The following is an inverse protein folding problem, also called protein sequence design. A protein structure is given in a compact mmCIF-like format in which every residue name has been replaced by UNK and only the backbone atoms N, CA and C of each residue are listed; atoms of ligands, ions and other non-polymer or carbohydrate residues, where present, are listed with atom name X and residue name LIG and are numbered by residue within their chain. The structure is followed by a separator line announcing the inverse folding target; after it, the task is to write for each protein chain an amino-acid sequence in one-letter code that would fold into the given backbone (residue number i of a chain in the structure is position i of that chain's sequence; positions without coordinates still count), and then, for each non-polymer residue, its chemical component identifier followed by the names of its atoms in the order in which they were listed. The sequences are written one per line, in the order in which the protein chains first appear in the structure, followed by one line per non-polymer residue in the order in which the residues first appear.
data_IF_902679418372
#
_entry.id   IF_902679418372
#
_cell.length_a   1.000
_cell.length_b   1.000
_cell.length_c   1.000
_cell.angle_alpha   90.00
_cell.angle_beta   90.00
_cell.angle_gamma   90.00
#
_symmetry.space_group_name_H-M   'P 1'
#
loop_
_entity.id
_entity.type
_entity.pdbx_description
1 polymer ?
#
# COMPACT_ATOMS: atom_id res chain seq x y z
N UNK A 1 -32.94 11.83 -1.21
CA UNK A 1 -31.82 12.03 -1.59
C UNK A 1 -30.59 13.62 -1.91
N UNK A 2 -30.38 13.97 -0.81
CA UNK A 2 -29.88 15.85 -1.67
C UNK A 2 -28.65 15.03 -2.75
N UNK A 3 -28.96 16.24 -3.38
CA UNK A 3 -27.56 16.10 -4.74
C UNK A 3 -26.06 16.06 -3.87
N UNK A 4 -25.74 16.51 -2.59
CA UNK A 4 -24.67 16.46 -2.04
C UNK A 4 -24.23 15.15 -1.58
N UNK A 5 -25.18 13.99 -0.90
CA UNK A 5 -25.31 12.77 -0.48
C UNK A 5 -24.88 12.03 -2.06
N UNK A 6 -25.43 12.32 -2.91
CA UNK A 6 -25.59 11.34 -4.66
C UNK A 6 -24.17 11.84 -5.32
N UNK A 7 -23.51 13.08 -5.02
CA UNK A 7 -22.19 13.27 -5.41
C UNK A 7 -21.09 12.79 -4.56
N UNK A 8 -21.34 12.60 -3.46
CA UNK A 8 -20.35 11.91 -2.22
C UNK A 8 -20.10 10.50 -2.44
N UNK A 9 -21.28 9.70 -2.80
CA UNK A 9 -21.13 8.22 -3.46
C UNK A 9 -20.83 8.12 -4.41
N UNK A 10 -20.47 8.80 -5.81
CA UNK A 10 -20.32 8.94 -7.25
C UNK A 10 -18.33 9.29 -6.79
N UNK A 11 -17.66 10.16 -5.72
CA UNK A 11 -16.94 10.31 -5.12
C UNK A 11 -15.90 9.24 -4.30
N UNK A 12 -16.87 8.59 -4.04
CA UNK A 12 -16.03 7.26 -2.96
C UNK A 12 -16.04 6.42 -4.06
N UNK A 13 -16.69 6.08 -5.03
CA UNK A 13 -16.91 4.41 -6.06
C UNK A 13 -15.49 5.27 -6.81
N UNK A 14 -15.50 6.40 -7.69
CA UNK A 14 -13.83 6.59 -8.02
C UNK A 14 -12.81 6.50 -7.07
N UNK A 15 -13.01 7.06 -6.05
CA UNK A 15 -11.63 6.70 -5.31
C UNK A 15 -11.14 5.14 -4.91
N UNK A 16 -12.63 4.24 -4.61
CA UNK A 16 -12.61 3.05 -5.07
C UNK A 16 -11.74 2.38 -5.70
N UNK A 17 -12.46 3.07 -7.52
CA UNK A 17 -11.79 2.14 -8.54
C UNK A 17 -10.13 2.75 -8.56
N UNK A 18 -10.02 3.76 -8.13
CA UNK A 18 -8.59 4.35 -8.50
C UNK A 18 -7.75 3.43 -7.54
N UNK A 19 -8.17 3.42 -6.22
CA UNK A 19 -7.42 2.47 -5.46
C UNK A 19 -7.31 1.05 -5.69
N UNK A 20 -7.80 0.29 -6.48
CA UNK A 20 -8.15 -0.95 -6.55
C UNK A 20 -6.88 -1.12 -8.07
N UNK A 21 -6.65 0.18 -8.89
CA UNK A 21 -5.54 0.03 -9.93
C UNK A 21 -4.68 0.84 -9.10
N UNK A 22 -4.07 1.58 -8.29
CA UNK A 22 -2.81 1.40 -7.36
C UNK A 22 -2.76 0.25 -6.73
N UNK A 23 -3.66 -0.72 -6.37
CA UNK A 23 -3.02 -1.85 -5.76
C UNK A 23 -2.61 -2.85 -6.63
N UNK A 24 -2.87 -2.82 -7.99
CA UNK A 24 -2.58 -3.87 -9.13
C UNK A 24 -1.53 -3.59 -9.54
N UNK A 25 -0.80 -1.86 -9.09
CA UNK A 25 0.48 -1.26 -10.02
C UNK A 25 1.51 -2.18 -8.12
N UNK A 26 0.97 -1.69 -7.48
CA UNK A 26 1.62 -2.31 -6.26
C UNK A 26 2.45 -3.68 -6.45
N UNK A 27 0.86 -4.81 -6.70
CA UNK A 27 1.32 -6.16 -6.59
C UNK A 27 2.37 -6.69 -7.74
N UNK A 28 2.05 -5.82 -8.65
CA UNK A 28 3.54 -5.93 -9.80
C UNK A 28 4.94 -4.96 -9.13
N UNK A 29 4.90 -4.56 -8.55
CA UNK A 29 6.28 -3.77 -7.83
C UNK A 29 7.50 -4.51 -7.80
N UNK A 30 8.56 -4.65 -8.80
CA UNK A 30 10.10 -4.63 -8.49
C UNK A 30 10.89 -4.22 -8.05
N UNK A 31 10.82 -2.88 -7.27
CA UNK A 31 11.55 -2.26 -6.72
C UNK A 31 11.22 -1.18 -6.25
N UNK A 32 11.91 -0.81 -4.80
CA UNK A 32 11.60 0.32 -4.13
C UNK A 32 12.05 1.58 -4.52
N UNK A 33 13.08 1.87 -5.60
CA UNK A 33 13.79 2.80 -5.87
C UNK A 33 13.19 4.10 -6.52
N UNK A 34 12.00 4.26 -6.94
CA UNK A 34 11.05 5.56 -6.79
C UNK A 34 10.18 5.60 -5.97
N UNK A 35 10.56 5.45 -4.66
CA UNK A 35 10.12 6.37 -2.95
C UNK A 35 11.11 6.75 -2.84
N UNK A 36 10.92 8.30 -2.79
CA UNK A 36 12.13 9.24 -1.83
C UNK A 36 12.21 9.91 -3.13
N UNK A 37 11.99 10.14 -4.47
CA UNK A 37 12.30 10.59 -5.41
C UNK A 37 11.26 11.73 -5.42
N UNK A 38 10.76 12.01 -5.02
CA UNK A 38 9.43 13.26 -4.94
C UNK A 38 8.99 14.11 -6.16
N UNK A 39 8.94 12.48 -6.93
CA UNK A 39 7.82 13.18 -7.79
C UNK A 39 7.36 12.05 -8.13
N UNK A 40 5.66 12.55 -8.56
CA UNK A 40 4.52 11.42 -9.05
C UNK A 40 3.58 10.61 -7.96
N UNK A 41 3.54 11.55 -7.09
CA UNK A 41 2.80 10.73 -6.04
C UNK A 41 3.68 9.84 -4.96
N UNK A 42 5.24 9.08 -4.93
CA UNK A 42 5.68 7.92 -4.55
C UNK A 42 6.61 8.93 -2.95
N UNK A 43 6.26 8.90 -1.60
CA UNK A 43 6.99 9.17 -0.94
C UNK A 43 7.32 8.44 -0.24
N UNK A 44 8.61 8.39 0.57
CA UNK A 44 9.11 7.46 1.26
C UNK A 44 8.39 8.10 3.23
N UNK A 45 9.36 7.19 4.31
CA UNK A 45 8.73 6.93 5.03
C UNK A 45 8.56 8.67 5.67
N UNK A 46 7.35 8.97 6.11
CA UNK A 46 7.66 10.54 6.60
C UNK A 46 7.98 11.33 5.95
N UNK A 47 7.77 11.70 4.30
CA UNK A 47 7.83 12.00 3.74
C UNK A 47 6.47 13.34 3.07
N UNK A 48 5.23 12.13 3.19
CA UNK A 48 4.12 12.19 2.32
C UNK A 48 3.49 13.09 3.03
N UNK A 49 2.81 14.32 2.44
CA UNK A 49 1.89 15.11 2.82
C UNK A 49 0.62 14.97 3.32
N UNK A 50 0.21 16.12 4.59
CA UNK A 50 -0.48 15.37 5.13
C UNK A 50 -2.28 15.48 4.16
N UNK A 51 -2.53 13.99 4.35
CA UNK A 51 -4.28 14.18 3.54
C UNK A 51 -5.31 14.92 3.59
N UNK A 52 -5.30 15.84 5.03
CA UNK A 52 -6.68 16.72 4.95
C UNK A 52 -6.06 18.19 4.98
N UNK A 53 -5.14 18.30 4.79
CA UNK A 53 -4.20 19.72 4.55
C UNK A 53 -5.38 20.38 3.26
N UNK A 54 -5.41 21.68 2.89
CA UNK A 54 -5.86 21.85 1.70
C UNK A 54 -4.83 22.32 0.76
N UNK A 55 -3.68 22.27 1.50
CA UNK A 55 -2.93 22.71 0.35
C UNK A 55 -2.11 20.82 -0.14
N UNK A 56 -2.24 20.20 0.00
CA UNK A 56 -2.43 18.54 -0.73
C UNK A 56 -2.12 18.40 -2.12
N UNK A 57 -3.63 18.77 -2.22
CA UNK A 57 -4.10 17.93 -3.11
C UNK A 57 -3.75 19.25 -3.97
N UNK A 58 -4.08 18.75 -5.47
CA UNK A 58 -3.79 19.38 -7.01
C UNK A 58 -2.46 20.32 -6.93
N UNK A 59 -1.39 19.97 -5.89
CA UNK A 59 0.27 20.25 -6.25
C UNK A 59 0.81 19.18 -7.12
N UNK A 60 2.24 19.58 -7.90
CA UNK A 60 2.39 18.94 -8.56
C UNK A 60 3.08 17.65 -7.93
N UNK A 61 3.06 17.41 -6.56
CA UNK A 61 3.95 16.24 -6.20
C UNK A 61 2.72 14.95 -6.01
N UNK A 62 1.20 14.92 -6.26
CA UNK A 62 0.46 14.53 -6.21
C UNK A 62 -0.19 13.84 -7.69
N UNK A 63 0.22 12.34 -7.88
CA UNK A 63 -0.42 11.73 -9.03
C UNK A 63 -2.09 11.93 -8.92
N UNK A 64 -1.59 11.53 -10.27
CA UNK A 64 -3.64 11.53 -10.80
C UNK A 64 -3.40 10.56 -11.53
N UNK A 65 -4.85 9.84 -11.31
CA UNK A 65 -4.83 8.61 -11.39
C UNK A 65 -5.70 8.29 -12.27
N UNK A 66 -6.05 7.09 -13.17
CA UNK A 66 -6.83 7.05 -14.46
C UNK A 66 -8.43 7.85 -14.16
N UNK A 67 -9.22 8.53 -15.00
CA UNK A 67 -10.35 8.88 -15.05
C UNK A 67 -11.23 7.62 -15.10
N UNK A 68 -12.04 8.02 -14.14
CA UNK A 68 -13.37 7.33 -13.55
C UNK A 68 -14.36 7.77 -13.48
N UNK A 69 -15.34 7.68 -14.32
CA UNK A 69 -16.67 8.04 -14.60
C UNK A 69 -16.78 9.80 -14.55
N UNK A 70 -15.74 10.31 -15.56
CA UNK A 70 -15.35 11.82 -15.70
C UNK A 70 -14.75 12.25 -14.65
N UNK A 71 -14.66 11.77 -13.76
CA UNK A 71 -13.55 12.26 -12.10
C UNK A 71 -12.23 11.73 -12.03
N UNK A 72 -10.69 13.02 -12.19
CA UNK A 72 -9.85 12.01 -11.72
C UNK A 72 -9.38 12.01 -10.64
N UNK A 73 -9.35 11.20 -9.83
CA UNK A 73 -9.11 10.97 -8.20
C UNK A 73 -7.64 11.44 -8.34
N UNK A 74 -6.96 12.00 -7.01
CA UNK A 74 -5.22 12.52 -7.04
C UNK A 74 -5.35 11.24 -5.96
N UNK A 75 -3.82 11.00 -5.98
CA UNK A 75 -3.76 9.77 -5.05
C UNK A 75 -1.91 10.46 -4.61
N UNK A 76 -1.68 9.77 -3.56
CA UNK A 76 -0.52 9.43 -3.42
C UNK A 76 -0.12 8.27 -2.17
N UNK A 77 0.88 7.70 -2.22
CA UNK A 77 1.64 6.43 -1.96
C UNK A 77 2.94 6.76 -0.58
N UNK A 78 2.80 5.91 0.57
CA UNK A 78 4.12 6.36 1.32
C UNK A 78 4.30 5.29 1.69
N UNK A 79 5.78 4.95 1.41
CA UNK A 79 6.30 3.62 1.72
C UNK A 79 6.42 3.65 3.13
N UNK A 80 6.24 2.55 4.14
CA UNK A 80 6.49 2.52 5.54
C UNK A 80 7.19 1.49 5.91
N UNK A 81 8.33 1.24 5.39
CA UNK A 81 9.01 -0.04 5.56
C UNK A 81 8.69 -1.38 6.15
N UNK A 82 9.49 -2.04 6.23
CA UNK A 82 9.44 -3.62 6.45
C UNK A 82 8.44 -3.96 7.59
N UNK A 83 7.54 -4.82 7.36
CA UNK A 83 6.80 -5.12 8.90
C UNK A 83 7.04 -6.73 9.25
N UNK A 84 7.26 -6.84 10.18
CA UNK A 84 7.47 -8.11 11.00
C UNK A 84 6.28 -8.73 12.20
N UNK A 85 5.94 -9.74 11.96
CA UNK A 85 5.11 -10.28 12.95
C UNK A 85 5.52 -10.97 13.46
N UNK A 86 6.04 -10.97 14.86
CA UNK A 86 6.20 -11.46 15.95
C UNK A 86 5.15 -12.45 16.39
N UNK A 87 4.93 -13.81 15.90
CA UNK A 87 4.00 -14.52 16.81
C UNK A 87 4.32 -15.16 17.86
N UNK A 88 4.17 -15.08 19.18
CA UNK A 88 4.48 -16.05 20.35
C UNK A 88 3.37 -16.99 20.40
N UNK A 89 3.92 -18.41 20.34
CA UNK A 89 2.75 -19.74 20.75
C UNK A 89 3.78 -20.14 22.13
N UNK A 90 2.93 -19.72 23.48
CA UNK A 90 2.97 -20.32 24.33
C UNK A 90 3.26 -21.67 24.19
N UNK A 91 3.72 -22.76 23.73
CA UNK A 91 3.56 -24.34 23.07
C UNK A 91 4.89 -25.20 22.72
N UNK A 92 5.98 -25.23 23.84
CA UNK A 92 7.00 -26.29 23.64
C UNK A 92 8.11 -26.18 23.55
N UNK A 93 9.50 -26.38 23.84
CA UNK A 93 10.50 -25.90 24.27
C UNK A 93 11.12 -25.97 22.65
N UNK A 94 11.53 -24.44 22.31
CA UNK A 94 12.26 -24.36 21.50
C UNK A 94 11.34 -23.29 20.42
N UNK A 95 10.03 -23.35 20.41
CA UNK A 95 9.07 -22.97 19.30
C UNK A 95 8.14 -21.59 19.46
N UNK A 96 9.28 -20.63 18.47
CA UNK A 96 8.57 -19.46 17.28
C UNK A 96 8.41 -19.95 16.40
N UNK A 97 7.68 -19.59 15.50
CA UNK A 97 7.25 -19.82 14.42
C UNK A 97 6.75 -18.52 13.76
N UNK A 98 7.58 -17.81 13.36
CA UNK A 98 6.92 -16.51 12.04
C UNK A 98 6.01 -16.48 10.98
N UNK A 99 4.74 -16.22 11.36
CA UNK A 99 3.60 -16.15 10.22
C UNK A 99 4.27 -15.63 8.96
N UNK A 100 4.28 -15.94 7.50
CA UNK A 100 4.13 -14.98 6.59
C UNK A 100 3.21 -14.47 6.06
N UNK A 101 3.40 -13.26 6.26
CA UNK A 101 2.24 -12.44 5.86
C UNK A 101 1.71 -12.33 4.65
N UNK A 102 2.87 -12.90 3.73
CA UNK A 102 2.16 -12.97 2.36
C UNK A 102 1.53 -14.46 1.75
N UNK A 103 0.79 -15.38 2.61
CA UNK A 103 0.13 -16.55 2.67
C UNK A 103 1.16 -17.62 2.02
N UNK A 104 1.62 -17.59 1.50
CA UNK A 104 3.38 -18.52 1.34
C UNK A 104 3.59 -19.26 1.97
N UNK A 105 2.76 -20.10 2.65
CA UNK A 105 3.08 -20.94 3.95
C UNK A 105 4.06 -20.68 5.11
N UNK A 106 3.85 -21.65 6.28
CA UNK A 106 3.87 -21.91 6.98
C UNK A 106 5.56 -22.01 7.34
N UNK A 107 6.47 -21.57 8.26
CA UNK A 107 7.97 -21.91 8.78
C UNK A 107 8.29 -22.07 9.97
N UNK A 108 9.13 -22.37 10.33
CA UNK A 108 9.50 -22.73 11.78
C UNK A 108 10.52 -22.34 11.64
N UNK A 109 10.91 -21.19 12.91
CA UNK A 109 12.01 -19.99 13.71
C UNK A 109 13.55 -20.19 13.20
N UNK A 110 13.79 -21.89 12.47
CA UNK A 110 15.16 -21.96 12.68
C UNK A 110 15.60 -22.36 11.46
N UNK A 111 14.52 -21.88 9.94
CA UNK A 111 14.58 -22.29 9.08
C UNK A 111 14.38 -23.29 8.08
N UNK A 112 13.67 -24.32 9.03
CA UNK A 112 13.20 -25.90 8.35
C UNK A 112 12.12 -26.15 8.06
N UNK A 113 11.15 -25.04 7.04
CA UNK A 113 10.56 -25.38 6.38
C UNK A 113 10.71 -25.48 5.21
N UNK A 114 10.36 -26.59 5.00
CA UNK A 114 10.46 -27.60 3.89
C UNK A 114 10.41 -27.19 2.41
N UNK A 115 11.71 -27.67 1.70
CA UNK A 115 11.69 -26.91 0.05
C UNK A 115 10.42 -26.25 -0.33
N UNK A 116 10.80 -24.74 -0.15
CA UNK A 116 10.96 -23.83 -1.18
C UNK A 116 12.51 -24.46 -2.18
N UNK A 117 11.97 -24.15 -3.07
CA UNK A 117 13.46 -24.22 -4.40
C UNK A 117 14.73 -23.61 -4.13
N UNK A 118 15.56 -23.63 -5.10
CA UNK A 118 17.17 -23.50 -5.01
C UNK A 118 16.99 -21.63 -4.71
N UNK A 119 16.95 -20.93 -3.68
CA UNK A 119 16.91 -19.91 -3.40
C UNK A 119 16.71 -19.53 -2.57
N UNK A 120 17.08 -19.61 -1.42
CA UNK A 120 17.30 -18.50 0.43
C UNK A 120 16.14 -18.88 1.17
N UNK A 121 16.10 -19.13 2.65
CA UNK A 121 15.39 -19.54 3.85
C UNK A 121 15.34 -18.21 4.11
N UNK A 122 15.27 -17.26 3.89
CA UNK A 122 15.36 -15.45 4.28
C UNK A 122 13.94 -15.17 3.94
N UNK A 123 12.77 -15.73 4.16
CA UNK A 123 12.27 -14.77 3.27
C UNK A 123 10.44 -15.03 4.45
N UNK A 124 10.75 -15.67 5.39
CA UNK A 124 9.80 -15.83 6.17
C UNK A 124 10.22 -14.66 7.26
N UNK A 125 9.73 -13.48 6.78
CA UNK A 125 9.17 -12.38 7.58
C UNK A 125 9.62 -11.52 7.75
N UNK A 126 9.01 -10.47 6.54
CA UNK A 126 9.27 -9.16 6.39
C UNK A 126 8.00 -8.78 5.13
N UNK A 127 7.21 -8.36 5.19
CA UNK A 127 6.68 -7.68 4.42
C UNK A 127 6.70 -5.70 3.90
N UNK A 128 6.88 -5.97 3.00
CA UNK A 128 6.69 -4.16 3.00
C UNK A 128 5.43 -3.87 3.04
N UNK A 129 5.54 -2.58 4.06
CA UNK A 129 4.37 -1.72 3.49
C UNK A 129 4.32 -0.70 3.05
N UNK A 130 2.81 -0.46 2.41
CA UNK A 130 2.87 0.93 2.09
C UNK A 130 1.30 1.99 2.60
N UNK A 131 1.44 2.94 2.55
CA UNK A 131 0.00 3.48 3.01
C UNK A 131 -0.09 3.95 1.52
N UNK A 132 -1.33 4.02 1.06
CA UNK A 132 -1.97 4.61 0.25
C UNK A 132 -3.46 5.42 0.24
N UNK A 133 -3.28 6.76 0.11
CA UNK A 133 -4.35 8.01 -0.07
C UNK A 133 -4.43 8.13 -1.24
N UNK A 134 -5.79 8.17 -1.34
CA UNK A 134 -6.89 8.46 -2.63
C UNK A 134 -8.08 9.71 -2.31
N UNK A 135 -7.91 10.76 -2.83
CA UNK A 135 -8.74 11.82 -3.04
C UNK A 135 -9.69 11.94 -4.52
N UNK A 136 -10.72 11.78 -4.07
CA UNK A 136 -11.86 12.05 -5.50
C UNK A 136 -12.50 13.57 -4.88
N UNK A 137 -13.14 14.06 -5.36
CA UNK A 137 -14.49 15.40 -5.93
C UNK A 137 -15.32 14.62 -6.44
N UNK A 138 -16.39 14.88 -5.98
CA UNK A 138 -17.49 15.12 -6.98
C UNK A 138 -17.83 15.74 -7.60
N UNK A 139 -18.44 15.75 -8.90
CA UNK A 139 -18.50 16.50 -9.98
C UNK A 139 -18.66 18.37 -9.46
N UNK A 140 -19.10 18.18 -8.69
CA UNK A 140 -19.93 19.87 -8.34
C UNK A 140 -18.19 20.26 -7.82
N UNK A 141 -17.11 19.72 -7.29
CA UNK A 141 -15.95 20.03 -6.37
C UNK A 141 -16.67 20.39 -4.82
N UNK A 142 -17.78 20.49 -4.57
CA UNK A 142 -18.27 20.83 -3.40
C UNK A 142 -18.29 19.36 -2.28
N UNK A 143 -18.33 18.02 -2.99
CA UNK A 143 -17.84 17.12 -1.99
C UNK A 143 -16.73 16.49 -2.14
N UNK A 144 -16.07 15.91 -1.14
CA UNK A 144 -14.46 14.82 -1.46
C UNK A 144 -14.50 13.70 -0.54
N UNK A 145 -14.05 12.54 -0.95
CA UNK A 145 -14.06 11.53 -0.20
C UNK A 145 -12.08 11.32 -0.06
N UNK A 146 -12.13 11.15 0.76
CA UNK A 146 -10.28 10.55 1.23
C UNK A 146 -10.70 8.83 1.48
N UNK A 147 -9.80 7.85 1.04
CA UNK A 147 -9.60 6.77 1.22
C UNK A 147 -8.48 6.87 1.73
N UNK A 148 -7.93 5.96 2.82
CA UNK A 148 -6.62 5.16 3.39
C UNK A 148 -6.81 3.96 3.35
N UNK A 149 -5.75 3.30 2.47
CA UNK A 149 -5.54 2.17 2.76
C UNK A 149 -3.94 1.82 3.14
N UNK A 150 -3.60 0.06 3.60
CA UNK A 150 -2.79 0.04 4.13
C UNK A 150 -2.34 -0.94 3.37
N UNK A 151 -1.56 -1.25 2.15
CA UNK A 151 -0.95 -2.67 2.01
C UNK A 151 0.72 -3.32 1.86
N UNK A 152 0.36 -4.25 1.72
CA UNK A 152 1.61 -5.08 2.15
C UNK A 152 1.75 -5.99 0.86
N UNK A 153 3.19 -5.96 -0.16
CA UNK A 153 3.62 -6.82 -0.49
C UNK A 153 4.66 -7.68 -0.05
N UNK A 154 5.41 -8.67 -0.48
CA UNK A 154 5.86 -9.51 -0.36
C UNK A 154 7.63 -8.74 -0.52
N UNK A 155 8.52 -8.93 0.49
CA UNK A 155 9.94 -8.17 0.02
C UNK A 155 10.83 -9.48 -1.08
N UNK A 156 10.22 -10.30 -1.49
CA UNK A 156 10.59 -11.22 -3.04
C UNK A 156 10.38 -10.26 -4.08
N UNK A 157 9.10 -9.77 -4.02
CA UNK A 157 8.63 -9.16 -4.96
C UNK A 157 9.75 -7.74 -5.29
N UNK A 158 10.35 -7.30 -4.34
CA UNK A 158 10.86 -6.06 -4.50
C UNK A 158 12.41 -6.77 -4.22
N UNK A 159 13.34 -6.28 -5.98
CA UNK A 159 14.64 -6.91 -5.73
C UNK A 159 15.63 -6.30 -4.52
N UNK A 160 16.50 -7.04 -3.35
CA UNK A 160 16.85 -6.68 -2.54
C UNK A 160 17.94 -6.09 -3.04
N UNK A 161 18.56 -4.99 -2.50
CA UNK A 161 19.63 -4.22 -3.25
C UNK A 161 20.77 -4.74 -2.48
N UNK A 162 22.09 -5.47 -2.94
CA UNK A 162 22.68 -6.23 -2.07
C UNK A 162 23.96 -5.30 -1.86
#
# INVERSE_FOLDING_TARGET
MSNSAREGVIALEAAEAALRGIEKDLDGLTSLAGFGANTAGWFDTGEAPPALSASTWGTGKIAEAPEVDGLTPEYFIEYRGPVKLKQDQSGGADGRTVRNLNFEGSGGLGGSGGVAGPGQADVMGSAESMRIVVMAKGPSDESRKVIESFYFISAKNVGTED
#
